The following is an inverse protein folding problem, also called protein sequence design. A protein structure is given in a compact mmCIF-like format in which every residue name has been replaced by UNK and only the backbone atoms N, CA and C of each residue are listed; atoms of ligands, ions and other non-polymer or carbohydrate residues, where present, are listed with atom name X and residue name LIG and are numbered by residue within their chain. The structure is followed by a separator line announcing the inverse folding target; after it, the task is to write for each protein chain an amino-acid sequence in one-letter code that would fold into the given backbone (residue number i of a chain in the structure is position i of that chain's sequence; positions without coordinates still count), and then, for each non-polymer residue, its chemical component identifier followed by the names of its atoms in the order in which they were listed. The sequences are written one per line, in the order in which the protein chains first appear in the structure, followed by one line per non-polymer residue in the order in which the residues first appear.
data_IF_060667387259
#
_entry.id   IF_060667387259
#
_cell.length_a   1.000
_cell.length_b   1.000
_cell.length_c   1.000
_cell.angle_alpha   90.00
_cell.angle_beta   90.00
_cell.angle_gamma   90.00
#
_symmetry.space_group_name_H-M   'P 1'
#
loop_
_entity.id
_entity.type
_entity.pdbx_description
1 polymer ?
#
# COMPACT_ATOMS: atom_id res chain seq x y z
N UNK A 1 -13.64 -17.79 35.28
CA UNK A 1 -14.32 -15.84 34.99
C UNK A 1 -13.12 -15.54 36.19
N UNK A 2 -12.44 -14.50 35.37
CA UNK A 2 -11.50 -14.14 36.34
C UNK A 2 -12.54 -13.01 37.07
N UNK A 3 -11.98 -12.96 38.53
CA UNK A 3 -13.23 -11.90 39.88
C UNK A 3 -12.83 -10.11 39.17
N UNK A 4 -13.27 -9.92 39.76
CA UNK A 4 -13.57 -8.05 39.02
C UNK A 4 -12.51 -7.52 39.49
N UNK A 5 -12.13 -7.79 40.73
CA UNK A 5 -10.48 -7.18 41.72
C UNK A 5 -9.48 -7.25 40.43
N UNK A 6 -9.06 -8.41 39.86
CA UNK A 6 -7.90 -8.67 38.78
C UNK A 6 -8.22 -8.02 37.30
N UNK A 7 -10.08 -7.61 36.99
CA UNK A 7 -10.08 -7.34 35.73
C UNK A 7 -10.07 -5.38 35.87
N UNK A 8 -10.20 -4.93 37.21
CA UNK A 8 -10.09 -3.41 37.90
C UNK A 8 -8.17 -3.51 37.69
N UNK A 9 -7.38 -4.41 38.27
CA UNK A 9 -6.13 -4.30 38.04
C UNK A 9 -5.81 -4.70 36.67
N UNK A 10 -6.00 -5.06 36.11
CA UNK A 10 -5.66 -5.59 34.58
C UNK A 10 -5.94 -3.89 33.64
N UNK A 11 -7.01 -3.02 33.97
CA UNK A 11 -7.40 -1.77 33.55
C UNK A 11 -6.35 -0.59 34.13
N UNK A 12 -6.08 -1.25 35.27
CA UNK A 12 -5.29 0.07 36.01
C UNK A 12 -3.33 -0.28 35.59
N UNK A 13 -3.05 -1.06 35.22
CA UNK A 13 -1.88 -1.45 34.80
C UNK A 13 -2.06 -1.12 33.16
N UNK A 14 -3.37 -1.33 32.25
CA UNK A 14 -3.33 -0.90 30.83
C UNK A 14 -3.46 0.58 30.84
N UNK A 15 -3.87 1.50 31.82
CA UNK A 15 -3.70 3.45 31.92
C UNK A 15 -2.27 3.70 32.22
N UNK A 16 -1.15 2.74 32.75
CA UNK A 16 -0.36 2.95 33.34
C UNK A 16 1.30 2.92 31.79
N UNK A 17 0.54 1.77 30.70
CA UNK A 17 1.34 1.61 29.79
C UNK A 17 1.12 3.07 29.21
N UNK A 18 2.09 4.11 28.87
CA UNK A 18 2.14 4.79 28.14
C UNK A 18 1.93 3.97 26.62
N UNK A 19 0.77 4.47 25.69
CA UNK A 19 0.78 4.47 24.31
C UNK A 19 1.97 4.43 23.44
N UNK A 20 3.05 4.45 23.27
CA UNK A 20 4.19 4.50 22.30
C UNK A 20 3.30 6.01 21.51
N UNK A 21 4.18 7.52 21.95
CA UNK A 21 3.56 8.34 21.08
C UNK A 21 3.61 8.36 19.37
N UNK A 22 2.92 8.81 18.79
CA UNK A 22 3.42 8.54 17.07
C UNK A 22 4.80 9.32 17.28
N UNK A 23 6.19 9.07 16.51
CA UNK A 23 7.38 8.81 16.33
C UNK A 23 6.60 11.03 15.66
N UNK A 24 7.14 11.99 15.77
CA UNK A 24 7.03 13.24 15.36
C UNK A 24 7.54 13.24 13.50
N UNK A 25 6.96 13.90 12.86
CA UNK A 25 6.87 13.44 11.33
C UNK A 25 8.56 13.34 11.19
N UNK A 26 9.21 14.27 11.12
CA UNK A 26 10.67 14.70 11.15
C UNK A 26 11.44 13.94 12.26
N UNK A 27 11.16 13.28 12.76
CA UNK A 27 11.84 12.15 14.11
C UNK A 27 12.68 11.48 12.89
N UNK A 28 14.21 11.41 13.08
CA UNK A 28 15.16 10.42 12.52
C UNK A 28 14.35 8.99 12.62
N UNK A 29 14.40 8.35 11.61
CA UNK A 29 14.22 6.93 11.65
C UNK A 29 14.49 6.20 12.14
N UNK A 30 14.42 4.88 12.82
CA UNK A 30 14.70 3.98 13.29
C UNK A 30 16.09 3.58 12.87
N UNK A 31 16.73 2.44 13.55
CA UNK A 31 18.23 2.22 12.73
C UNK A 31 17.45 1.03 11.96
N UNK A 32 17.68 0.78 10.82
CA UNK A 32 16.74 -0.85 10.40
C UNK A 32 15.32 -0.85 9.76
N UNK A 33 14.70 0.41 9.67
CA UNK A 33 13.58 0.87 9.07
C UNK A 33 13.69 1.05 7.47
N UNK A 34 14.98 1.14 6.33
CA UNK A 34 15.20 0.98 5.57
C UNK A 34 15.24 -0.74 5.38
N UNK A 35 15.33 -1.52 6.07
CA UNK A 35 15.83 -2.96 6.25
C UNK A 35 14.43 -3.88 6.04
N UNK A 36 13.84 -3.43 6.90
CA UNK A 36 12.29 -3.58 7.53
C UNK A 36 10.69 -3.65 6.41
N UNK A 37 11.56 -2.12 5.64
CA UNK A 37 10.71 -1.66 4.42
C UNK A 37 11.19 -2.60 2.92
N UNK A 38 12.09 -3.18 2.74
CA UNK A 38 12.92 -3.78 1.85
C UNK A 38 12.67 -5.36 2.00
N UNK A 39 12.47 -5.52 3.33
CA UNK A 39 12.46 -7.15 3.49
C UNK A 39 10.76 -7.15 3.59
N UNK A 40 10.08 -6.61 3.14
CA UNK A 40 8.31 -6.66 3.08
C UNK A 40 8.01 -7.29 1.69
N UNK A 41 7.86 -8.62 1.92
CA UNK A 41 6.71 -9.27 0.97
C UNK A 41 6.41 -7.78 -0.16
N UNK A 42 5.48 -7.35 0.54
CA UNK A 42 5.08 -6.12 -0.56
C UNK A 42 5.80 -5.29 -1.60
N UNK A 43 7.05 -5.32 -1.03
CA UNK A 43 8.10 -4.34 -1.74
C UNK A 43 8.67 -4.95 -2.95
N UNK A 44 8.50 -6.22 -2.53
CA UNK A 44 9.13 -7.61 -3.56
C UNK A 44 7.98 -7.43 -4.56
N UNK A 45 6.73 -6.98 -4.59
CA UNK A 45 5.74 -7.75 -5.96
C UNK A 45 6.18 -6.58 -7.32
N UNK A 46 6.87 -7.68 -8.44
CA UNK A 46 7.34 -7.65 -9.11
C UNK A 46 6.43 -6.42 -10.12
N UNK A 47 6.53 -5.58 -10.61
CA UNK A 47 6.13 -5.27 -12.23
C UNK A 47 5.54 -5.86 -13.24
N UNK A 48 6.03 -6.54 -13.04
CA UNK A 48 5.37 -7.74 -14.34
C UNK A 48 4.25 -8.86 -13.76
N UNK A 49 4.59 -8.81 -12.40
CA UNK A 49 3.10 -9.77 -11.76
C UNK A 49 2.24 -8.96 -11.44
N UNK A 50 2.40 -7.52 -11.36
CA UNK A 50 1.27 -6.79 -11.14
C UNK A 50 0.56 -6.31 -12.82
N UNK A 51 0.78 -7.00 -13.72
CA UNK A 51 0.80 -6.34 -15.03
C UNK A 51 -0.59 -7.63 -15.14
N UNK A 52 -0.32 -8.53 -14.80
CA UNK A 52 -1.24 -10.03 -14.75
C UNK A 52 -2.39 -9.56 -13.51
N UNK A 53 -2.28 -8.82 -13.07
CA UNK A 53 -3.60 -8.38 -12.00
C UNK A 53 -4.55 -7.98 -12.53
N UNK A 54 -5.89 -8.89 -11.64
CA UNK A 54 -6.91 -7.79 -11.95
C UNK A 54 -7.18 -6.16 -11.04
N UNK A 55 -7.82 -5.44 -11.85
CA UNK A 55 -7.72 -4.21 -11.04
C UNK A 55 -7.93 -3.92 -9.84
N UNK A 56 -9.24 -5.24 -9.22
CA UNK A 56 -9.63 -5.99 -8.04
C UNK A 56 -8.62 -6.16 -6.87
N UNK A 57 -7.74 -6.58 -7.49
CA UNK A 57 -7.05 -7.40 -6.87
C UNK A 57 -5.52 -6.86 -6.03
N UNK A 58 -5.19 -5.60 -7.04
CA UNK A 58 -4.01 -4.58 -6.88
C UNK A 58 -4.27 -3.73 -5.53
N UNK A 59 -3.67 -3.88 -4.53
CA UNK A 59 -3.47 -3.60 -3.14
C UNK A 59 -3.17 -1.85 -3.07
N UNK A 60 -2.62 -1.47 -4.50
CA UNK A 60 -2.03 -0.16 -4.68
C UNK A 60 -3.51 1.20 -4.72
N UNK A 61 -2.70 1.93 -4.07
CA UNK A 61 -3.86 3.24 -4.49
C UNK A 61 -3.71 3.57 -5.46
N UNK A 62 -2.35 4.16 -6.30
CA UNK A 62 -2.29 4.42 -7.40
C UNK A 62 -1.64 3.60 -8.52
N UNK A 63 -1.81 3.44 -9.82
CA UNK A 63 -1.10 2.94 -10.64
C UNK A 63 -0.23 3.51 -11.54
N UNK A 64 0.94 3.05 -12.18
CA UNK A 64 1.50 3.86 -12.82
C UNK A 64 2.23 3.13 -13.80
N UNK A 65 2.19 3.44 -15.16
CA UNK A 65 3.00 3.41 -16.52
C UNK A 65 3.72 4.19 -16.66
N UNK A 66 5.01 3.52 -17.31
CA UNK A 66 5.79 4.63 -17.83
C UNK A 66 6.18 4.33 -19.78
N UNK A 67 5.66 4.72 -20.00
CA UNK A 67 6.13 4.42 -21.42
C UNK A 67 8.16 4.25 -21.93
N UNK A 68 8.89 3.19 -22.43
CA UNK A 68 9.56 3.17 -22.62
C UNK A 68 10.79 4.06 -23.76
N UNK A 69 9.48 4.65 -24.38
CA UNK A 69 10.39 5.17 -25.87
C UNK A 69 10.85 6.75 -25.38
N UNK A 70 9.43 7.05 -24.62
CA UNK A 70 9.54 8.73 -24.38
C UNK A 70 9.71 8.93 -22.83
N UNK A 71 9.53 8.22 -21.66
CA UNK A 71 9.64 8.23 -20.50
C UNK A 71 9.08 8.43 -20.07
N UNK A 72 7.58 9.19 -20.48
CA UNK A 72 6.64 9.42 -20.06
C UNK A 72 6.32 8.88 -18.85
N UNK A 73 5.40 9.23 -17.45
CA UNK A 73 4.66 8.04 -17.00
C UNK A 73 3.57 8.72 -16.41
N UNK A 74 2.10 7.66 -16.48
CA UNK A 74 1.08 8.02 -16.68
C UNK A 74 0.52 7.47 -15.37
N UNK A 75 -0.08 8.22 -14.61
CA UNK A 75 -0.74 7.77 -12.93
C UNK A 75 -2.41 7.85 -13.15
N UNK A 76 -2.93 6.59 -12.48
CA UNK A 76 -3.79 6.51 -12.54
C UNK A 76 -4.58 6.47 -10.32
N UNK A 77 -5.67 6.36 -10.45
CA UNK A 77 -6.04 5.81 -8.97
C UNK A 77 -6.55 4.88 -9.39
N UNK A 78 -5.82 3.75 -8.31
CA UNK A 78 -6.80 2.25 -8.46
C UNK A 78 -8.48 2.48 -8.71
N UNK A 79 -8.93 3.36 -7.60
CA UNK A 79 -10.51 3.49 -7.57
C UNK A 79 -11.10 4.03 -9.11
N UNK A 80 -10.32 5.20 -9.51
CA UNK A 80 -10.55 5.28 -10.81
C UNK A 80 -10.52 4.56 -11.95
N UNK A 81 -9.32 3.59 -11.80
CA UNK A 81 -9.49 2.42 -13.24
C UNK A 81 -10.36 1.65 -13.03
N UNK A 82 -10.77 1.29 -11.74
CA UNK A 82 -11.94 0.08 -11.44
C UNK A 82 -13.14 0.85 -11.72
N UNK A 83 -13.33 2.18 -11.62
CA UNK A 83 -14.46 2.55 -12.42
C UNK A 83 -14.69 3.26 -13.32
N UNK A 84 -13.43 3.08 -14.38
CA UNK A 84 -13.56 3.23 -15.30
C UNK A 84 -13.68 2.01 -16.31
N UNK A 85 -12.50 1.00 -16.63
CA UNK A 85 -12.37 -0.22 -16.54
C UNK A 85 -12.98 -1.30 -16.44
N UNK A 86 -13.34 -1.24 -15.03
CA UNK A 86 -14.02 -2.28 -14.41
C UNK A 86 -13.22 -2.96 -13.73
N UNK A 87 -13.74 -3.39 -12.76
CA UNK A 87 -12.98 -4.20 -11.54
C UNK A 87 -11.96 -5.60 -11.97
N UNK A 88 -13.11 -6.14 -12.83
CA UNK A 88 -12.44 -7.62 -13.36
C UNK A 88 -11.25 -7.47 -14.43
N UNK A 89 -10.78 -5.97 -15.01
CA UNK A 89 -9.78 -5.88 -15.64
C UNK A 89 -8.38 -6.24 -15.15
N UNK A 90 -7.38 -6.56 -16.41
CA UNK A 90 -6.24 -6.57 -16.35
C UNK A 90 -5.77 -5.63 -16.54
N UNK A 91 -4.73 -5.06 -15.69
CA UNK A 91 -3.76 -3.99 -15.20
C UNK A 91 -3.11 -3.81 -16.80
N UNK A 92 -2.12 -5.03 -17.62
CA UNK A 92 -1.37 -4.67 -18.46
C UNK A 92 -2.26 -3.94 -19.73
N UNK A 93 -3.80 -4.64 -19.87
CA UNK A 93 -4.45 -3.89 -20.91
C UNK A 93 -4.88 -2.65 -20.70
N UNK A 94 -5.41 -1.93 -19.45
CA UNK A 94 -5.43 -1.30 -19.06
C UNK A 94 -4.23 -0.11 -19.22
N UNK A 95 -3.08 -0.58 -18.51
CA UNK A 95 -1.57 0.21 -18.81
C UNK A 95 -1.69 0.58 -20.68
N UNK A 96 -1.99 -0.15 -21.15
CA UNK A 96 -1.47 -0.11 -22.44
C UNK A 96 -2.37 0.74 -23.02
N UNK A 97 -4.01 0.70 -23.47
CA UNK A 97 -4.93 1.68 -23.30
C UNK A 97 -4.25 3.19 -22.80
N UNK A 98 -3.95 3.49 -21.52
CA UNK A 98 -3.27 4.63 -21.50
C UNK A 98 -2.67 5.32 -22.00
N UNK A 99 -1.37 4.53 -22.54
CA UNK A 99 -0.18 4.52 -23.43
C UNK A 99 -0.49 5.25 -24.17
N UNK A 100 -1.33 4.15 -24.79
CA UNK A 100 -1.75 4.28 -26.64
C UNK A 100 -2.51 5.78 -26.67
N UNK A 101 -3.55 6.56 -25.57
CA UNK A 101 -4.08 7.53 -25.47
C UNK A 101 -2.99 8.63 -25.15
N UNK A 102 -2.09 8.65 -24.38
CA UNK A 102 -1.16 9.32 -24.28
C UNK A 102 0.37 9.64 -24.70
N UNK A 103 0.84 8.63 -25.14
CA UNK A 103 1.99 8.79 -25.94
C UNK A 103 1.81 8.15 -27.45
#
# INVERSE_FOLDING_TARGET
MPTPKQMEKLAAEAVRRPSPSPAAPDAPLPAGYWDSVLKDPRAGTTEAQIRQRRLSEIQRHVLRISCRRCQRTVEIQTADAVRLYGANALWKDVAQRLLDNTC
#
